data_IF_711227158747
#
_entry.id   IF_711227158747
#
_cell.length_a   1.000
_cell.length_b   1.000
_cell.length_c   1.000
_cell.angle_alpha   90.00
_cell.angle_beta   90.00
_cell.angle_gamma   90.00
#
_symmetry.space_group_name_H-M   'P 1'
#
loop_
_entity.id
_entity.type
_entity.pdbx_description
1 polymer ?
#
# COMPACT_ATOMS: atom_id res chain seq x y z
N UNK A 1 -13.06 -7.96 10.23
CA UNK A 1 -13.12 -7.86 12.22
C UNK A 1 -11.97 -7.57 12.83
N UNK A 2 -10.54 -8.34 12.59
CA UNK A 2 -9.51 -7.63 13.29
C UNK A 2 -8.36 -6.73 13.04
N UNK A 3 -8.76 -6.31 11.84
CA UNK A 3 -8.04 -4.98 11.47
C UNK A 3 -8.70 -3.60 11.89
N UNK A 4 -10.23 -3.28 11.62
CA UNK A 4 -10.96 -2.49 12.56
C UNK A 4 -10.93 -2.48 13.60
N UNK A 5 -10.96 -3.32 14.79
CA UNK A 5 -10.26 -3.45 15.89
C UNK A 5 -9.31 -2.86 16.74
N UNK A 6 -8.11 -3.39 15.85
CA UNK A 6 -6.29 -2.52 15.88
C UNK A 6 -6.49 -1.58 15.93
N UNK A 7 -7.13 -1.35 14.59
CA UNK A 7 -7.19 0.19 14.34
C UNK A 7 -8.03 0.91 15.10
N UNK A 8 -9.02 0.78 15.65
CA UNK A 8 -9.90 1.88 16.87
C UNK A 8 -9.26 1.69 18.56
N UNK A 9 -8.58 0.61 18.93
CA UNK A 9 -7.54 0.62 19.80
C UNK A 9 -6.53 1.66 19.65
N UNK A 10 -5.85 1.80 18.56
CA UNK A 10 -4.63 2.60 17.92
C UNK A 10 -5.30 3.91 18.34
N UNK A 11 -6.13 4.72 17.76
CA UNK A 11 -6.87 5.41 17.80
C UNK A 11 -7.30 6.08 19.08
N UNK A 12 -7.99 5.49 19.92
CA UNK A 12 -8.80 5.25 21.05
C UNK A 12 -7.62 5.97 21.99
N UNK A 13 -6.03 5.22 21.91
CA UNK A 13 -5.61 4.75 22.91
C UNK A 13 -5.03 6.64 23.17
N UNK A 14 -4.79 7.21 24.45
CA UNK A 14 -4.80 8.13 24.60
C UNK A 14 -2.87 8.10 24.99
N UNK A 15 -2.63 7.77 25.62
CA UNK A 15 -0.82 7.79 25.79
C UNK A 15 0.08 7.67 24.57
N UNK A 16 -0.13 7.42 22.87
CA UNK A 16 0.28 7.83 22.55
C UNK A 16 0.12 8.51 21.57
N UNK A 17 1.61 9.47 21.04
CA UNK A 17 1.51 10.10 20.01
C UNK A 17 1.08 9.87 18.31
N UNK A 18 0.86 10.59 18.08
CA UNK A 18 0.22 10.43 16.67
C UNK A 18 1.38 9.54 15.09
N UNK A 19 2.49 10.23 15.93
CA UNK A 19 4.19 9.55 15.26
C UNK A 19 4.13 8.46 15.76
N UNK A 20 4.02 8.13 17.11
CA UNK A 20 3.81 6.64 17.78
C UNK A 20 3.41 5.61 17.91
N UNK A 21 1.93 6.01 16.87
CA UNK A 21 0.96 5.61 16.17
C UNK A 21 1.18 5.22 15.09
N UNK A 22 1.71 5.73 13.92
CA UNK A 22 1.75 5.60 12.64
C UNK A 22 3.00 4.91 12.61
N UNK A 23 4.31 4.56 13.78
CA UNK A 23 5.25 4.13 13.57
C UNK A 23 4.63 2.25 14.06
N UNK A 24 3.55 2.13 15.19
CA UNK A 24 3.16 1.35 15.48
C UNK A 24 2.07 0.13 14.43
N UNK A 25 1.04 1.38 13.34
CA UNK A 25 1.31 0.45 12.02
C UNK A 25 1.67 0.52 11.31
N UNK A 26 2.77 0.84 10.89
CA UNK A 26 3.82 0.64 9.95
C UNK A 26 4.95 -0.95 10.70
N UNK A 27 5.01 -0.89 11.66
CA UNK A 27 5.26 -2.06 12.03
C UNK A 27 4.65 -3.27 12.68
N UNK A 28 3.42 -3.18 12.81
CA UNK A 28 2.72 -4.38 13.54
C UNK A 28 1.52 -4.59 12.62
N UNK A 29 0.86 -3.41 12.27
CA UNK A 29 -0.10 -3.78 11.31
C UNK A 29 -0.32 -3.88 10.07
N UNK A 30 0.85 -3.30 9.07
CA UNK A 30 0.80 -3.54 7.66
C UNK A 30 1.32 -4.97 7.87
N UNK A 31 2.20 -5.26 8.09
CA UNK A 31 2.93 -6.62 8.74
C UNK A 31 1.77 -7.74 8.23
N UNK A 32 0.88 -7.80 9.02
CA UNK A 32 -0.47 -8.40 9.54
C UNK A 32 -1.27 -8.66 7.85
N UNK A 33 -0.80 -7.60 7.05
CA UNK A 33 -2.12 -7.52 5.58
C UNK A 33 -1.02 -8.20 4.41
N UNK A 34 0.35 -7.74 4.66
CA UNK A 34 0.85 -8.65 3.81
C UNK A 34 1.20 -9.84 3.54
N UNK A 35 0.96 -10.76 4.30
CA UNK A 35 0.70 -12.11 4.08
C UNK A 35 -0.53 -12.54 3.34
N UNK A 36 -1.61 -12.18 4.20
CA UNK A 36 -3.29 -12.66 3.18
C UNK A 36 -2.86 -11.67 1.68
N UNK A 37 -2.29 -10.55 1.30
CA UNK A 37 -2.11 -10.32 0.54
C UNK A 37 -1.14 -11.24 -0.57
N UNK A 38 -0.38 -11.95 -0.20
CA UNK A 38 0.43 -12.99 -0.87
C UNK A 38 0.18 -14.11 -1.10
N UNK A 39 -0.47 -14.33 -0.11
CA UNK A 39 -1.29 -16.13 -0.33
C UNK A 39 -2.39 -16.22 -1.54
N UNK A 40 -3.23 -14.60 -1.41
CA UNK A 40 -4.42 -15.05 -1.99
C UNK A 40 -4.04 -15.28 -3.42
N UNK A 41 -4.60 -15.51 -4.14
CA UNK A 41 -4.86 -15.66 -5.64
C UNK A 41 -5.23 -14.11 -5.94
N UNK A 42 -5.03 -13.63 -7.65
CA UNK A 42 -4.92 -12.30 -7.60
C UNK A 42 -6.13 -12.46 -8.42
N UNK A 43 -6.76 -13.18 -8.50
CA UNK A 43 -8.49 -13.38 -8.95
C UNK A 43 -9.19 -13.51 -8.38
N UNK A 44 -9.05 -13.60 -6.94
CA UNK A 44 -9.81 -13.66 -5.72
C UNK A 44 -9.66 -12.12 -4.66
N UNK A 45 -8.90 -11.49 -4.98
CA UNK A 45 -8.30 -10.02 -4.80
C UNK A 45 -8.86 -8.82 -5.31
N UNK A 46 -10.59 -8.61 -4.82
CA UNK A 46 -11.23 -7.61 -5.51
C UNK A 46 -10.96 -6.51 -5.17
N UNK A 47 -11.11 -5.74 -6.36
CA UNK A 47 -10.37 -4.25 -6.29
C UNK A 47 -11.17 -3.35 -5.26
N UNK A 48 -12.59 -3.57 -5.12
CA UNK A 48 -13.46 -2.90 -4.50
C UNK A 48 -13.09 -3.40 -2.88
N UNK A 49 -12.79 -4.54 -2.62
CA UNK A 49 -12.20 -5.08 -1.36
C UNK A 49 -10.75 -3.99 -0.27
N UNK A 50 -9.88 -3.87 -1.60
CA UNK A 50 -8.68 -3.56 -1.41
C UNK A 50 -8.67 -2.04 -1.25
N UNK A 51 -9.70 -1.47 -1.69
CA UNK A 51 -10.08 -0.16 -2.16
C UNK A 51 -10.90 -0.07 -0.50
N UNK A 52 -11.69 -0.89 0.11
CA UNK A 52 -12.38 -0.42 1.30
C UNK A 52 -11.40 -0.20 2.45
N UNK A 53 -10.49 -1.51 2.31
CA UNK A 53 -8.99 -1.37 3.54
C UNK A 53 -8.39 -0.24 3.37
N UNK A 54 -7.83 0.07 2.01
CA UNK A 54 -7.20 1.40 1.83
C UNK A 54 -7.73 2.36 2.96
N UNK A 55 -9.42 2.68 2.63
CA UNK A 55 -10.70 3.78 2.90
C UNK A 55 -10.36 3.52 4.63
N UNK A 56 -10.33 2.27 5.21
CA UNK A 56 -10.38 2.37 6.55
C UNK A 56 -9.29 2.84 7.15
N UNK A 57 -8.01 2.49 6.32
CA UNK A 57 -6.74 2.93 6.82
C UNK A 57 -6.93 4.24 6.71
N UNK A 58 -6.69 5.29 5.67
CA UNK A 58 -7.00 6.52 5.76
C UNK A 58 -7.89 6.92 6.52
N UNK A 59 -8.96 7.15 7.28
CA UNK A 59 -10.12 7.37 8.16
C UNK A 59 -9.41 7.17 9.80
N UNK A 60 -8.88 5.82 9.62
CA UNK A 60 -8.02 6.08 10.96
C UNK A 60 -6.75 6.65 10.97
N UNK A 61 -6.21 6.87 10.29
CA UNK A 61 -4.40 7.95 9.77
C UNK A 61 -4.90 9.24 10.13
N UNK A 62 -6.57 9.97 8.94
CA UNK A 62 -6.95 10.82 9.25
C UNK A 62 -7.49 11.24 11.14
N UNK A 63 -7.55 10.29 11.50
CA UNK A 63 -8.38 10.53 13.19
C UNK A 63 -7.05 10.77 14.70
N UNK A 64 -6.42 9.87 13.93
CA UNK A 64 -5.11 9.96 14.60
C UNK A 64 -3.65 11.12 14.35
N UNK A 65 -4.05 11.74 13.22
CA UNK A 65 -3.25 13.02 12.82
C UNK A 65 -3.82 14.13 13.17
N UNK A 66 -5.63 13.93 13.24
CA UNK A 66 -6.27 14.85 13.00
C UNK A 66 -6.49 15.36 12.06
N UNK A 67 -6.35 15.16 10.79
CA UNK A 67 -6.21 15.88 9.17
C UNK A 67 -7.77 16.17 9.45
N UNK A 68 -8.04 17.44 8.22
CA UNK A 68 -9.61 17.74 7.63
C UNK A 68 -10.10 16.51 6.71
N UNK A 69 -11.17 16.71 6.86
CA UNK A 69 -12.22 15.17 5.85
C UNK A 69 -11.37 15.56 4.40
N UNK A 70 -11.35 16.79 3.92
CA UNK A 70 -10.93 18.00 2.62
C UNK A 70 -9.44 17.56 2.13
N UNK A 71 -8.62 16.11 3.08
CA UNK A 71 -7.05 15.64 2.71
C UNK A 71 -7.32 15.34 1.36
N UNK A 72 -6.54 15.87 0.21
CA UNK A 72 -5.99 14.92 -0.55
C UNK A 72 -5.70 13.74 -0.61
N UNK A 73 -6.19 12.73 -1.08
CA UNK A 73 -5.39 10.99 -1.40
C UNK A 73 -4.26 11.28 -1.43
N UNK A 74 -3.61 11.63 -2.64
CA UNK A 74 -2.25 11.49 -2.77
C UNK A 74 -1.35 11.91 -1.52
N UNK A 75 -1.84 13.02 -0.93
CA UNK A 75 -0.79 12.98 0.70
C UNK A 75 -0.03 12.17 1.53
N UNK A 76 -1.30 11.33 1.79
CA UNK A 76 -1.31 9.82 2.76
C UNK A 76 0.13 9.22 1.89
N UNK A 77 0.09 9.02 0.81
CA UNK A 77 0.56 8.15 0.08
C UNK A 77 2.31 8.91 -0.71
N UNK A 78 1.75 10.16 -0.50
CA UNK A 78 3.19 10.74 -1.43
C UNK A 78 4.28 10.13 0.07
N UNK A 79 6.56 10.69 -0.47
CA UNK A 79 6.54 10.44 -0.10
C UNK A 79 7.16 11.80 1.61
N UNK A 80 7.45 11.09 3.02
CA UNK A 80 7.62 11.78 4.00
C UNK A 80 8.70 12.89 3.39
N UNK A 81 9.49 12.85 2.44
CA UNK A 81 11.00 13.73 2.08
C UNK A 81 10.10 15.18 1.77
N UNK A 82 8.63 14.95 1.06
CA UNK A 82 7.50 15.66 0.82
C UNK A 82 6.59 16.00 1.59
N UNK A 83 7.14 16.14 2.87
CA UNK A 83 5.84 16.37 3.84
C UNK A 83 4.67 15.14 3.77
N UNK A 84 4.61 14.37 2.68
CA UNK A 84 3.47 13.46 2.62
C UNK A 84 3.82 12.30 3.91
N UNK A 85 2.72 11.47 4.04
CA UNK A 85 2.98 10.23 5.20
C UNK A 85 3.42 9.12 4.97
N UNK A 86 3.35 8.72 3.34
CA UNK A 86 4.29 7.50 3.69
C UNK A 86 3.75 6.64 3.56
N UNK A 87 2.62 6.51 3.33
CA UNK A 87 1.32 5.10 3.96
C UNK A 87 1.45 4.23 2.57
N UNK A 88 1.38 3.02 2.95
CA UNK A 88 1.21 1.94 2.31
C UNK A 88 -0.20 2.11 1.88
N UNK A 89 -0.25 1.80 0.58
CA UNK A 89 -1.45 1.56 -0.51
C UNK A 89 -1.47 0.34 -0.72
N UNK A 90 -2.56 0.16 0.03
CA UNK A 90 -2.85 -1.68 0.28
C UNK A 90 -3.44 -2.28 -1.43
N UNK A 91 -3.94 -1.38 -1.87
CA UNK A 91 -3.91 -2.13 -3.67
C UNK A 91 -2.91 -2.13 -4.77
N UNK A 92 -2.24 -1.41 -3.93
CA UNK A 92 -0.27 -1.44 -4.85
C UNK A 92 0.23 -2.58 -4.71
N UNK A 93 0.27 -2.61 -2.79
CA UNK A 93 1.11 -3.56 -2.51
C UNK A 93 0.79 -5.09 -2.59
N UNK A 94 -0.60 -5.14 -3.16
CA UNK A 94 -1.45 -6.64 -3.49
C UNK A 94 -0.45 -7.14 -4.85
N UNK A 95 -0.39 -5.66 -5.71
CA UNK A 95 -0.06 -6.65 -6.66
C UNK A 95 1.90 -6.72 -6.86
N UNK A 96 2.61 -5.71 -5.92
CA UNK A 96 4.17 -5.66 -5.36
C UNK A 96 4.37 -7.06 -5.07
N UNK A 97 3.72 -7.40 -3.94
CA UNK A 97 3.47 -8.84 -3.07
C UNK A 97 3.39 -9.81 -4.39
N UNK A 98 2.27 -9.91 -5.37
CA UNK A 98 2.53 -11.00 -6.42
C UNK A 98 3.76 -11.19 -7.27
N UNK A 99 4.13 -9.79 -7.44
CA UNK A 99 5.26 -9.88 -8.37
C UNK A 99 6.17 -10.34 -7.43
N UNK A 100 7.00 -9.98 -6.44
CA UNK A 100 7.85 -9.94 -5.38
C UNK A 100 8.18 -12.20 -5.40
N UNK A 101 6.79 -12.82 -5.18
CA UNK A 101 6.53 -13.65 -5.19
C UNK A 101 6.91 -14.95 -6.48
N UNK A 102 5.90 -14.27 -7.16
CA UNK A 102 6.40 -14.87 -9.10
C UNK A 102 7.69 -14.63 -9.49
N UNK A 103 8.54 -14.11 -9.03
CA UNK A 103 9.95 -13.62 -9.44
C UNK A 103 10.66 -14.74 -8.70
N UNK A 104 10.39 -14.89 -7.23
CA UNK A 104 11.12 -15.99 -6.47
C UNK A 104 10.63 -17.38 -7.31
N UNK A 105 9.15 -17.31 -7.22
CA UNK A 105 8.82 -18.84 -7.89
C UNK A 105 9.40 -19.23 -8.94
N UNK A 106 9.81 -18.14 -10.19
CA UNK A 106 10.13 -18.70 -11.25
C UNK A 106 12.22 -18.69 -11.24
N UNK A 107 12.61 -18.38 -9.99
CA UNK A 107 13.99 -19.05 -9.96
C UNK A 107 13.76 -20.63 -9.48
N UNK A 108 12.81 -20.91 -8.66
CA UNK A 108 12.62 -22.44 -8.15
C UNK A 108 12.40 -23.30 -9.65
N UNK A 109 13.33 -23.65 -9.89
CA UNK A 109 12.95 -24.53 -10.92
C UNK A 109 12.16 -26.15 -10.77
N UNK A 110 10.82 -26.01 -10.34
CA UNK A 110 9.71 -26.87 -9.96
C UNK A 110 8.47 -27.21 -11.04
N UNK A 111 8.82 -27.99 -11.59
CA UNK A 111 7.90 -28.72 -12.63
C UNK A 111 6.09 -28.86 -12.00
N UNK A 112 6.16 -29.16 -10.66
CA UNK A 112 4.81 -28.87 -9.93
C UNK A 112 4.25 -27.65 -10.05
N UNK A 113 5.47 -26.78 -9.48
CA UNK A 113 4.91 -25.09 -9.04
C UNK A 113 4.41 -24.60 -11.28
N UNK A 114 5.18 -25.39 -11.59
CA UNK A 114 4.73 -24.56 -13.47
C UNK A 114 3.64 -25.42 -13.27
N UNK A 115 2.90 -26.53 -13.47
CA UNK A 115 1.81 -26.99 -13.95
C UNK A 115 0.85 -26.42 -13.01
N UNK A 116 0.97 -26.00 -12.25
CA UNK A 116 -0.81 -25.51 -10.88
C UNK A 116 -0.15 -23.72 -11.39
N UNK A 117 0.63 -23.27 -11.50
CA UNK A 117 0.91 -21.89 -11.49
C UNK A 117 1.70 -20.76 -12.65
N UNK A 118 0.94 -20.23 -13.43
CA UNK A 118 1.70 -19.18 -14.53
C UNK A 118 2.13 -18.09 -13.33
N UNK A 119 3.45 -18.10 -12.98
CA UNK A 119 4.10 -17.07 -12.67
C UNK A 119 4.23 -15.84 -13.75
N UNK A 120 4.57 -16.18 -14.93
CA UNK A 120 4.90 -15.36 -15.99
C UNK A 120 3.77 -14.31 -15.85
N UNK A 121 2.63 -14.57 -16.87
CA UNK A 121 1.59 -14.00 -16.73
C UNK A 121 0.44 -13.49 -15.69
N UNK A 122 0.71 -13.80 -14.15
CA UNK A 122 0.13 -13.33 -13.10
C UNK A 122 1.39 -11.90 -12.70
N UNK A 123 2.93 -12.26 -12.97
CA UNK A 123 3.71 -11.25 -12.80
C UNK A 123 3.05 -9.68 -13.76
N UNK A 124 2.66 -10.27 -15.05
CA UNK A 124 2.53 -9.55 -15.76
C UNK A 124 1.11 -8.53 -15.61
N UNK A 125 -0.06 -9.12 -15.31
CA UNK A 125 -1.10 -8.67 -15.03
C UNK A 125 -1.07 -7.68 -14.00
N UNK A 126 -0.06 -7.98 -12.59
CA UNK A 126 -0.05 -6.98 -11.74
C UNK A 126 0.91 -5.94 -12.22
N UNK A 127 1.93 -6.27 -13.26
CA UNK A 127 2.65 -4.68 -13.69
C UNK A 127 1.32 -3.95 -14.13
N UNK A 128 0.87 -4.77 -15.49
CA UNK A 128 -0.06 -3.87 -15.89
C UNK A 128 -1.17 -2.69 -14.72
N UNK A 129 -1.93 -3.48 -14.27
CA UNK A 129 -2.64 -3.52 -12.54
C UNK A 129 -1.78 -1.78 -12.26
N UNK A 130 -0.52 -2.26 -11.88
CA UNK A 130 0.40 -0.96 -11.29
C UNK A 130 0.74 -0.08 -12.89
N UNK A 131 0.40 -0.11 -14.16
CA UNK A 131 0.60 1.29 -14.61
C UNK A 131 2.11 1.15 -15.41
N UNK A 132 2.37 -0.05 -15.61
CA UNK A 132 3.82 -0.04 -16.48
C UNK A 132 4.93 0.32 -15.51
N UNK A 133 5.13 -0.33 -14.19
CA UNK A 133 6.41 -0.14 -13.59
C UNK A 133 7.57 -1.10 -13.74
N UNK A 134 8.77 -0.16 -14.68
CA UNK A 134 9.51 -0.73 -15.27
C UNK A 134 10.68 -1.78 -14.63
N UNK A 135 10.79 -1.24 -13.30
CA UNK A 135 11.37 -1.76 -12.18
C UNK A 135 11.11 -3.36 -11.64
N UNK A 136 12.56 -4.28 -11.69
CA UNK A 136 12.37 -5.37 -11.03
C UNK A 136 11.72 -5.83 -9.63
N UNK A 137 12.56 -4.39 -8.70
CA UNK A 137 12.61 -4.85 -7.31
C UNK A 137 11.23 -3.96 -6.68
N UNK A 138 10.79 -4.75 -5.44
CA UNK A 138 9.57 -4.63 -4.93
C UNK A 138 10.19 -3.29 -3.84
N UNK A 139 11.08 -2.71 -4.00
CA UNK A 139 11.23 -1.47 -2.94
C UNK A 139 11.78 0.13 -4.52
N UNK A 140 11.93 -0.48 -4.89
CA UNK A 140 12.00 0.69 -6.12
C UNK A 140 10.81 0.80 -6.94
N UNK A 141 9.90 -0.02 -6.93
CA UNK A 141 8.43 -0.05 -7.45
C UNK A 141 7.28 0.74 -5.93
N UNK A 142 7.96 0.51 -4.85
CA UNK A 142 7.17 1.26 -3.83
C UNK A 142 7.99 2.52 -4.44
N UNK A 143 9.06 3.03 -4.23
CA UNK A 143 9.51 4.40 -4.40
C UNK A 143 9.05 5.26 -5.64
N UNK A 144 8.59 4.14 -7.02
CA UNK A 144 8.11 4.93 -7.92
C UNK A 144 6.46 5.39 -7.54
N UNK A 145 5.68 4.10 -7.38
CA UNK A 145 4.68 4.75 -7.26
C UNK A 145 4.11 5.84 -6.35
N UNK A 146 4.94 6.22 -5.38
CA UNK A 146 4.98 7.40 -4.09
C UNK A 146 5.61 8.72 -5.08
N UNK A 147 6.65 8.70 -5.29
CA UNK A 147 7.02 9.72 -6.64
C UNK A 147 5.48 9.91 -7.65
N UNK A 148 5.07 9.28 -7.69
CA UNK A 148 3.91 9.50 -8.59
C UNK A 148 2.53 9.95 -8.19
N UNK A 149 2.65 9.63 -7.02
CA UNK A 149 1.34 10.50 -6.03
C UNK A 149 2.12 11.77 -5.49
N UNK A 150 3.15 12.36 -5.11
CA UNK A 150 3.50 13.40 -5.03
C UNK A 150 3.64 14.19 -6.00
N UNK A 151 3.53 13.58 -7.72
CA UNK A 151 3.22 14.27 -8.77
C UNK A 151 1.87 14.81 -8.81
N UNK A 152 0.99 13.92 -8.52
CA UNK A 152 -0.58 13.74 -8.77
C UNK A 152 -0.87 15.41 -7.67
N UNK A 153 -0.43 15.06 -6.61
CA UNK A 153 -0.62 16.20 -5.38
C UNK A 153 -0.08 17.74 -5.84
N UNK A 154 1.51 17.90 -6.60
CA UNK A 154 2.24 18.73 -6.67
C UNK A 154 0.91 19.19 -8.07
N UNK A 155 0.11 18.67 -9.22
CA UNK A 155 -0.90 19.34 -10.30
C UNK A 155 -2.11 19.66 -9.50
N UNK A 156 -2.68 19.29 -8.38
CA UNK A 156 -3.96 19.91 -7.45
C UNK A 156 -3.73 21.10 -7.65
N UNK A 157 -4.84 21.76 -7.67
CA UNK A 157 -5.02 23.54 -7.48
C UNK A 157 -5.10 24.04 -6.37
N UNK A 158 -5.33 23.09 -5.36
CA UNK A 158 -5.28 23.22 -3.97
C UNK A 158 -4.45 22.58 -2.95
N UNK A 159 -3.45 23.65 -3.77
CA UNK A 159 -2.12 23.81 -3.33
C UNK A 159 -1.90 24.33 -2.29
N UNK A 160 -1.72 23.11 -0.99
CA UNK A 160 -1.22 23.45 0.95
C UNK A 160 -0.14 24.26 0.70
N UNK A 161 0.23 25.90 1.62
CA UNK A 161 1.38 26.17 1.84
C UNK A 161 2.56 25.63 1.96
N UNK A 162 3.91 25.53 1.02
CA UNK A 162 4.85 24.59 0.99
C UNK A 162 4.99 23.68 0.53
N UNK A 163 4.42 23.28 -0.51
CA UNK A 163 4.54 22.22 -1.76
C UNK A 163 5.60 23.16 -2.68
N UNK A 164 6.77 23.51 -2.52
CA UNK A 164 7.76 23.19 -3.64
C UNK A 164 9.17 22.51 -3.68
#
# INVERSE_FOLDING_TARGET
MSLEKDLNNLITSALLRADQKLNILNQYIYPKLVYPLQTTPVDLLENSFLQRVDMIIRQAVREICSLPADTPIPVYYSPRKYRGLGLLRVTWEASIQHISISQKLSLVNDSHLAAVRDTEEEERICREKLGDVSNPNARTIRAELREAEFQKWTSLPQRGIGVQ
#
